data_IF_773802472888
#
_entry.id   IF_773802472888
#
_cell.length_a   1.000
_cell.length_b   1.000
_cell.length_c   1.000
_cell.angle_alpha   90.00
_cell.angle_beta   90.00
_cell.angle_gamma   90.00
#
_symmetry.space_group_name_H-M   'P 1'
#
loop_
_entity.id
_entity.type
_entity.pdbx_description
1 polymer ?
#
# COMPACT_ATOMS: atom_id res chain seq x y z
N UNK A 1 -8.41 4.72 30.88
CA UNK A 1 -9.25 4.54 30.35
C UNK A 1 -10.73 5.03 31.15
N UNK A 2 -12.07 5.62 30.89
CA UNK A 2 -12.60 5.98 31.30
C UNK A 2 -13.46 4.91 31.63
N UNK A 3 -13.98 4.06 32.66
CA UNK A 3 -15.21 2.80 33.06
C UNK A 3 -16.16 2.53 31.93
N UNK A 4 -16.83 4.08 31.75
CA UNK A 4 -18.24 4.27 30.97
C UNK A 4 -17.90 3.81 29.30
N UNK A 5 -16.45 3.94 28.68
CA UNK A 5 -15.90 3.80 27.15
C UNK A 5 -15.52 1.86 27.40
N UNK A 6 -15.33 1.16 28.37
CA UNK A 6 -14.78 0.02 28.61
C UNK A 6 -15.81 -0.81 28.49
N UNK A 7 -17.42 -0.38 29.34
CA UNK A 7 -18.81 -1.01 29.43
C UNK A 7 -19.37 -0.93 28.30
N UNK A 8 -19.49 0.48 27.28
CA UNK A 8 -19.81 0.24 25.56
C UNK A 8 -19.06 -0.61 24.82
N UNK A 9 -17.62 -0.63 25.14
CA UNK A 9 -16.95 -1.78 24.05
C UNK A 9 -17.40 -3.14 24.10
N UNK A 10 -17.38 -3.56 25.53
CA UNK A 10 -17.70 -4.80 25.84
C UNK A 10 -19.36 -5.27 25.47
N UNK A 11 -20.30 -4.47 25.51
CA UNK A 11 -21.45 -4.44 24.61
C UNK A 11 -21.32 -4.34 23.47
N UNK A 12 -20.59 -3.80 22.78
CA UNK A 12 -20.29 -3.43 21.38
C UNK A 12 -19.85 -5.04 20.58
N UNK A 13 -18.99 -5.40 21.22
CA UNK A 13 -18.11 -6.41 20.85
C UNK A 13 -18.90 -7.85 20.65
N UNK A 14 -20.35 -8.13 22.21
CA UNK A 14 -20.90 -9.29 21.56
C UNK A 14 -21.87 -8.94 20.71
N UNK A 15 -22.18 -7.55 20.59
CA UNK A 15 -23.66 -7.33 19.43
C UNK A 15 -22.97 -7.36 18.24
N UNK A 16 -22.12 -6.94 18.16
CA UNK A 16 -21.42 -6.85 16.94
C UNK A 16 -21.19 -8.38 16.03
N UNK A 17 -20.28 -9.30 17.08
CA UNK A 17 -20.06 -10.59 16.88
C UNK A 17 -21.24 -11.63 16.19
N UNK A 18 -22.40 -11.08 17.22
CA UNK A 18 -23.19 -12.19 17.20
C UNK A 18 -24.12 -11.34 15.44
N UNK A 19 -24.32 -10.20 15.10
CA UNK A 19 -24.68 -9.71 14.02
C UNK A 19 -23.80 -10.25 12.60
N UNK A 20 -22.29 -10.01 12.89
CA UNK A 20 -21.87 -10.49 11.76
C UNK A 20 -21.87 -12.03 11.34
N UNK A 21 -22.47 -12.62 12.27
CA UNK A 21 -22.55 -14.58 12.53
C UNK A 21 -23.54 -14.39 11.89
N UNK A 22 -24.98 -13.45 11.81
CA UNK A 22 -26.20 -14.09 11.54
C UNK A 22 -26.23 -13.12 10.29
N UNK A 23 -25.29 -12.31 9.79
CA UNK A 23 -25.28 -11.85 8.30
C UNK A 23 -24.41 -12.50 6.89
N UNK A 24 -23.74 -13.85 8.13
CA UNK A 24 -23.09 -14.49 6.84
C UNK A 24 -24.25 -15.47 5.97
N UNK A 25 -23.34 -15.30 4.68
CA UNK A 25 -23.84 -16.25 3.91
C UNK A 25 -23.83 -17.81 4.29
N UNK A 26 -24.50 -18.63 4.50
CA UNK A 26 -24.27 -20.21 4.56
C UNK A 26 -23.60 -21.19 3.76
N UNK A 27 -24.06 -20.59 2.40
CA UNK A 27 -23.41 -21.41 1.18
C UNK A 27 -22.22 -21.07 0.31
N UNK A 28 -21.63 -20.13 1.21
CA UNK A 28 -20.11 -19.52 1.20
C UNK A 28 -19.51 -21.17 2.09
N UNK A 29 -18.50 -21.65 1.50
CA UNK A 29 -17.46 -22.51 2.65
C UNK A 29 -16.81 -21.58 2.95
N UNK A 30 -16.65 -21.94 4.64
CA UNK A 30 -15.29 -20.93 4.98
C UNK A 30 -14.68 -22.03 5.35
N UNK A 31 -13.05 -21.77 5.84
CA UNK A 31 -12.85 -23.15 6.30
C UNK A 31 -12.91 -22.66 7.95
N UNK A 32 -12.93 -21.84 8.58
CA UNK A 32 -12.81 -21.20 9.65
C UNK A 32 -13.29 -20.12 10.00
N UNK A 33 -13.54 -19.56 11.42
CA UNK A 33 -14.05 -18.09 11.86
C UNK A 33 -13.05 -17.41 12.78
N UNK A 34 -12.31 -16.40 12.71
CA UNK A 34 -11.47 -15.54 13.42
C UNK A 34 -12.32 -14.31 13.53
N UNK A 35 -12.15 -14.03 15.41
CA UNK A 35 -12.75 -12.66 16.00
C UNK A 35 -11.27 -11.70 15.60
N UNK A 36 -11.39 -10.28 14.99
CA UNK A 36 -10.77 -9.60 15.08
C UNK A 36 -11.04 -8.31 15.39
N UNK A 37 -10.23 -7.58 16.68
CA UNK A 37 -10.37 -6.56 17.69
C UNK A 37 -9.61 -5.53 17.52
N UNK A 38 -9.83 -4.52 17.41
CA UNK A 38 -9.28 -3.06 16.85
C UNK A 38 -9.48 -2.54 18.41
N UNK A 39 -8.05 -2.60 18.74
CA UNK A 39 -7.20 -1.33 19.94
C UNK A 39 -6.83 -0.43 20.10
N UNK A 40 -7.38 0.76 20.55
CA UNK A 40 -6.63 2.04 20.43
C UNK A 40 -6.09 2.07 22.21
N UNK A 41 -4.82 2.94 21.95
CA UNK A 41 -3.75 2.35 23.67
C UNK A 41 -3.68 4.48 23.64
N UNK A 42 -3.38 4.58 24.72
CA UNK A 42 -2.85 5.73 24.95
C UNK A 42 -1.30 6.21 24.47
N UNK A 43 -1.47 7.95 24.19
CA UNK A 43 -0.54 8.42 23.35
C UNK A 43 0.76 8.12 24.15
N UNK A 44 1.28 7.55 25.20
CA UNK A 44 2.50 7.39 25.27
C UNK A 44 2.70 6.16 25.80
N UNK A 45 1.73 5.24 25.00
CA UNK A 45 1.92 3.93 24.64
C UNK A 45 2.35 3.39 23.86
N UNK A 46 3.11 2.38 23.57
CA UNK A 46 3.65 1.60 22.08
C UNK A 46 2.75 0.12 22.23
N UNK A 47 2.20 -0.31 21.30
CA UNK A 47 1.06 -1.85 21.29
C UNK A 47 2.36 -2.42 20.77
N UNK A 48 3.04 -2.02 19.90
CA UNK A 48 4.45 -3.33 19.47
C UNK A 48 5.25 -3.68 20.38
N UNK A 49 5.59 -2.36 21.77
CA UNK A 49 6.75 -3.57 22.99
C UNK A 49 6.08 -4.34 23.94
N UNK A 50 4.35 -4.55 23.36
CA UNK A 50 3.43 -5.19 24.53
C UNK A 50 3.10 -6.41 23.63
N UNK A 51 3.28 -6.40 22.34
CA UNK A 51 3.08 -7.89 21.90
C UNK A 51 2.52 -9.25 22.20
N UNK A 52 4.32 -9.65 22.71
CA UNK A 52 3.99 -10.77 23.64
C UNK A 52 2.97 -11.10 24.65
N UNK A 53 3.08 -9.64 25.65
CA UNK A 53 1.99 -10.00 26.67
C UNK A 53 1.08 -10.42 26.58
N UNK A 54 0.04 -9.29 25.17
CA UNK A 54 -1.57 -9.44 24.69
C UNK A 54 -1.44 -10.88 24.14
N UNK A 55 -0.56 -11.24 23.87
CA UNK A 55 -0.59 -13.29 23.39
C UNK A 55 -0.73 -13.81 24.69
N UNK A 56 0.32 -13.86 25.37
CA UNK A 56 0.09 -14.65 26.41
C UNK A 56 -1.00 -14.75 27.64
N UNK A 57 -1.33 -13.13 27.86
CA UNK A 57 -2.46 -13.24 28.79
C UNK A 57 -3.55 -12.93 28.15
N UNK A 58 -3.68 -12.91 27.23
CA UNK A 58 -4.88 -12.63 26.22
C UNK A 58 -5.11 -13.33 24.75
N UNK A 59 -4.44 -13.94 24.36
CA UNK A 59 -4.60 -14.88 23.23
C UNK A 59 -4.63 -14.03 22.32
N UNK A 60 -3.97 -12.76 21.81
CA UNK A 60 -4.17 -11.63 20.96
C UNK A 60 -2.98 -11.72 20.13
N UNK A 61 -3.06 -12.02 18.62
CA UNK A 61 -1.76 -11.94 17.93
C UNK A 61 -1.93 -10.68 17.05
N UNK A 62 -1.02 -9.72 16.88
CA UNK A 62 -1.43 -8.74 16.19
C UNK A 62 -1.49 -8.90 14.47
N UNK A 63 -2.26 -8.28 13.24
CA UNK A 63 -2.44 -8.30 12.26
C UNK A 63 -1.88 -6.90 11.86
N UNK A 64 -2.22 -5.76 12.57
CA UNK A 64 -1.58 -4.69 11.31
C UNK A 64 -1.65 -3.39 12.73
N UNK A 65 -0.16 -2.62 13.17
CA UNK A 65 -0.46 -1.91 13.77
C UNK A 65 -0.74 -0.40 12.98
N UNK A 66 -1.41 0.90 13.59
CA UNK A 66 -1.32 2.24 13.09
C UNK A 66 -0.75 3.14 13.60
N UNK A 67 -1.19 4.41 13.27
CA UNK A 67 -0.70 5.70 14.15
C UNK A 67 0.08 5.53 14.89
N UNK A 68 1.54 6.12 14.68
CA UNK A 68 2.67 5.48 15.37
C UNK A 68 2.60 4.02 16.40
N UNK A 69 1.99 3.21 16.23
CA UNK A 69 1.26 1.90 17.55
C UNK A 69 0.75 2.55 18.33
N UNK A 70 -0.22 3.56 17.99
CA UNK A 70 -1.39 3.98 18.94
C UNK A 70 -2.47 3.07 18.81
N UNK A 71 -2.92 2.83 17.77
CA UNK A 71 -3.61 1.42 17.32
C UNK A 71 -3.20 -0.06 17.01
N UNK A 72 -3.77 -0.54 17.26
CA UNK A 72 -3.64 -2.35 16.48
C UNK A 72 -4.83 -2.86 16.08
N UNK A 73 -4.77 -3.43 15.20
CA UNK A 73 -5.50 -4.44 14.83
C UNK A 73 -5.03 -6.10 15.12
N UNK A 74 -5.89 -6.35 16.13
CA UNK A 74 -5.62 -7.95 16.49
C UNK A 74 -6.60 -9.12 15.82
N UNK A 75 -5.89 -10.50 15.75
CA UNK A 75 -6.99 -11.92 15.97
C UNK A 75 -7.16 -11.95 17.11
N UNK A 76 -8.04 -12.73 17.38
CA UNK A 76 -7.99 -14.20 18.44
C UNK A 76 -7.71 -15.01 18.63
N UNK A 77 -6.46 -15.55 18.78
CA UNK A 77 -6.27 -16.79 18.37
C UNK A 77 -6.28 -17.76 19.58
N UNK A 78 -6.91 -16.93 20.78
CA UNK A 78 -6.97 -18.47 22.07
C UNK A 78 -8.06 -18.05 22.17
N UNK A 79 -9.37 -18.11 21.94
CA UNK A 79 -10.48 -18.19 22.80
C UNK A 79 -10.27 -18.11 24.12
N UNK A 80 -9.91 -19.09 24.93
CA UNK A 80 -9.93 -19.14 26.03
C UNK A 80 -9.21 -17.92 27.12
N UNK A 81 -7.85 -17.86 26.46
CA UNK A 81 -7.52 -16.47 26.87
C UNK A 81 -7.80 -15.11 26.62
N UNK A 82 -8.61 -14.99 25.10
CA UNK A 82 -9.35 -13.67 25.21
C UNK A 82 -10.84 -13.51 26.32
N UNK A 83 -11.43 -14.81 26.85
CA UNK A 83 -12.53 -14.69 27.42
C UNK A 83 -12.27 -14.30 29.13
N UNK A 84 -10.30 -15.01 29.38
CA UNK A 84 -9.63 -14.05 30.61
C UNK A 84 -9.38 -12.67 30.39
N UNK A 85 -9.00 -12.05 29.03
CA UNK A 85 -9.12 -10.43 28.66
C UNK A 85 -10.68 -9.96 28.98
N UNK A 86 -11.76 -10.66 28.54
CA UNK A 86 -12.74 -10.06 29.15
C UNK A 86 -13.15 -10.07 30.86
N UNK A 87 -12.88 -11.23 31.34
CA UNK A 87 -12.82 -11.08 32.92
C UNK A 87 -11.77 -10.18 33.21
N UNK A 88 -10.57 -10.02 33.12
CA UNK A 88 -10.07 -9.10 33.70
C UNK A 88 -10.43 -7.47 33.19
N UNK A 89 -11.14 -7.24 31.82
CA UNK A 89 -11.76 -6.05 31.95
C UNK A 89 -12.70 -6.23 32.58
N UNK A 90 -13.32 -6.98 32.76
CA UNK A 90 -14.44 -6.66 33.74
C UNK A 90 -14.05 -6.22 35.51
N UNK A 91 -13.24 -6.91 36.07
CA UNK A 91 -12.44 -6.52 37.32
C UNK A 91 -11.84 -5.47 37.37
N UNK A 92 -11.73 -4.90 35.75
CA UNK A 92 -11.07 -3.18 36.23
C UNK A 92 -12.28 -2.37 36.10
N UNK A 93 -13.64 -2.95 35.83
CA UNK A 93 -14.76 -1.93 35.17
C UNK A 93 -15.07 -2.09 36.87
N UNK A 94 -14.94 -3.21 37.82
CA UNK A 94 -15.83 -2.94 38.73
C UNK A 94 -14.19 -2.83 40.31
N UNK A 95 -13.30 -2.17 39.77
CA UNK A 95 -11.88 -1.84 40.62
C UNK A 95 -12.56 -0.53 41.16
N UNK A 96 -12.71 -0.15 42.48
CA UNK A 96 -12.93 0.83 43.19
C UNK A 96 -11.25 1.74 43.46
N UNK A 97 -9.97 0.57 43.96
CA UNK A 97 -9.11 1.18 44.10
C UNK A 97 -8.29 1.05 43.05
N UNK A 98 -7.45 2.10 41.94
CA UNK A 98 -6.74 1.57 40.75
C UNK A 98 -5.23 1.27 41.28
N UNK A 99 -4.97 1.62 42.66
CA UNK A 99 -3.70 2.21 43.22
C UNK A 99 -3.31 0.80 43.27
N UNK A 100 -4.19 0.00 43.92
CA UNK A 100 -3.99 -1.70 44.57
C UNK A 100 -4.58 -2.54 43.26
N UNK A 101 -4.46 -3.12 41.91
CA UNK A 101 -5.03 -3.19 41.02
C UNK A 101 -5.58 -4.59 41.14
N UNK A 102 -6.70 -4.92 41.34
CA UNK A 102 -6.88 -7.00 41.57
C UNK A 102 -7.14 -7.19 40.08
N UNK A 103 -6.58 -6.30 38.82
CA UNK A 103 -6.47 -6.71 37.56
C UNK A 103 -5.09 -7.25 36.78
N UNK A 104 -5.28 -7.65 35.67
CA UNK A 104 -4.00 -7.82 34.95
C UNK A 104 -3.45 -6.04 34.34
N UNK A 105 -2.50 -5.53 34.84
CA UNK A 105 -2.23 -4.42 34.65
C UNK A 105 -1.99 -3.79 33.09
N UNK A 106 -1.92 -4.66 32.47
CA UNK A 106 -1.90 -4.57 31.09
C UNK A 106 -3.22 -3.61 30.64
N UNK A 107 -3.97 -4.24 30.78
CA UNK A 107 -5.55 -3.59 30.46
C UNK A 107 -5.49 -1.86 31.02
N UNK A 108 -4.58 -1.32 31.56
CA UNK A 108 -4.81 0.29 31.69
C UNK A 108 -4.06 0.81 30.65
N UNK A 109 -3.52 0.08 29.93
CA UNK A 109 -2.70 0.44 28.83
C UNK A 109 -3.98 0.94 27.60
N UNK A 110 -4.81 0.54 27.32
CA UNK A 110 -6.19 0.29 26.29
C UNK A 110 -6.84 1.87 26.87
N UNK A 111 -6.92 2.48 25.27
CA UNK A 111 -8.08 3.08 25.93
C UNK A 111 -9.54 3.20 25.71
N UNK A 112 -9.84 2.50 24.77
CA UNK A 112 -11.09 1.50 23.61
C UNK A 112 -10.56 0.52 23.16
N UNK A 113 -11.48 -0.22 22.76
CA UNK A 113 -11.09 -1.17 21.98
C UNK A 113 -13.04 -1.73 21.21
N UNK A 114 -12.84 -2.18 20.31
CA UNK A 114 -14.21 -2.63 19.16
C UNK A 114 -14.13 -3.84 18.30
N UNK A 115 -14.57 -4.23 17.72
CA UNK A 115 -15.00 -5.76 17.28
C UNK A 115 -14.70 -4.83 15.42
N UNK A 116 -13.70 -5.93 14.80
CA UNK A 116 -13.87 -4.75 13.67
C UNK A 116 -14.44 -5.62 12.88
N UNK A 117 -15.23 -4.44 12.01
CA UNK A 117 -17.00 -5.22 11.23
C UNK A 117 -16.62 -4.94 10.41
N UNK A 118 -17.95 -5.45 9.59
CA UNK A 118 -17.80 -5.01 7.88
C UNK A 118 -17.31 -4.20 7.43
N UNK A 119 -18.22 -3.20 8.53
CA UNK A 119 -17.94 -1.87 7.75
C UNK A 119 -16.42 -1.17 7.69
N UNK A 120 -15.67 -1.55 9.19
CA UNK A 120 -14.54 -1.18 9.02
C UNK A 120 -13.20 -1.86 7.87
N UNK A 121 -13.41 -2.85 7.19
CA UNK A 121 -13.44 -3.81 6.22
C UNK A 121 -13.23 -2.79 4.86
N UNK A 122 -14.67 -2.14 4.63
CA UNK A 122 -15.05 -1.85 4.18
C UNK A 122 -14.62 -0.39 4.40
N UNK A 123 -14.01 0.25 5.22
CA UNK A 123 -13.90 1.71 5.20
C UNK A 123 -13.27 2.46 4.11
N UNK A 124 -12.28 1.80 3.68
CA UNK A 124 -11.19 2.54 2.39
C UNK A 124 -12.11 2.13 0.94
N UNK A 125 -13.10 1.72 0.41
CA UNK A 125 -13.54 0.60 -0.42
C UNK A 125 -14.23 2.29 -0.70
N UNK A 126 -14.39 2.40 -2.23
CA UNK A 126 -14.83 4.01 -2.63
C UNK A 126 -15.25 3.38 -3.83
N UNK A 127 -15.45 2.83 -4.75
CA UNK A 127 -15.76 2.11 -6.08
C UNK A 127 -15.43 0.90 -6.85
N UNK A 128 -16.67 0.04 -7.03
CA UNK A 128 -16.48 -1.12 -7.63
C UNK A 128 -15.66 -0.89 -9.18
N UNK A 129 -15.96 0.13 -9.90
CA UNK A 129 -15.33 0.40 -11.32
C UNK A 129 -13.38 0.63 -11.02
N UNK A 130 -13.40 0.68 -9.84
CA UNK A 130 -11.49 0.64 -9.56
C UNK A 130 -10.92 -0.57 -9.67
N UNK A 131 -9.90 -0.64 -9.96
CA UNK A 131 -8.93 -1.76 -8.83
C UNK A 131 -9.39 -2.31 -7.36
N UNK A 132 -9.73 -3.25 -7.12
CA UNK A 132 -9.81 -3.39 -5.17
C UNK A 132 -9.41 -4.53 -5.08
N UNK A 133 -8.06 -3.76 -4.25
CA UNK A 133 -7.05 -4.83 -3.53
C UNK A 133 -7.73 -5.56 -1.85
N UNK A 134 -7.81 -6.65 -1.67
CA UNK A 134 -8.46 -7.30 -0.71
C UNK A 134 -7.14 -7.90 0.06
N UNK A 135 -6.73 -7.17 1.50
CA UNK A 135 -5.60 -6.96 2.14
C UNK A 135 -5.97 -8.68 3.16
N UNK A 136 -5.14 -9.44 2.74
CA UNK A 136 -5.03 -10.62 3.96
C UNK A 136 -4.14 -10.55 4.68
N UNK A 137 -4.51 -10.80 5.92
CA UNK A 137 -3.90 -11.42 7.18
C UNK A 137 -2.00 -12.26 7.13
N UNK A 138 -1.44 -11.29 7.20
CA UNK A 138 -0.12 -11.56 7.35
C UNK A 138 0.88 -11.95 8.77
N UNK A 139 0.24 -12.87 9.08
CA UNK A 139 0.94 -13.48 10.45
C UNK A 139 1.11 -14.80 10.76
N UNK A 140 2.42 -15.33 11.59
CA UNK A 140 2.94 -16.58 10.98
C UNK A 140 1.86 -17.53 11.74
N UNK A 141 1.68 -17.20 13.15
CA UNK A 141 0.59 -18.06 14.33
C UNK A 141 -0.32 -18.31 13.22
N UNK A 142 -1.17 -17.25 11.98
CA UNK A 142 -2.70 -17.23 11.45
C UNK A 142 -2.48 -17.94 9.99
N UNK A 143 -1.21 -18.42 9.81
CA UNK A 143 -0.86 -18.96 8.15
C UNK A 143 -1.30 -19.75 7.48
N UNK A 144 -1.88 -21.25 8.15
CA UNK A 144 -2.63 -22.15 8.07
C UNK A 144 -3.92 -21.71 7.83
N UNK A 145 -4.35 -20.88 8.68
CA UNK A 145 -5.81 -20.16 8.71
C UNK A 145 -5.89 -19.33 6.86
N UNK A 146 -4.98 -18.23 7.34
CA UNK A 146 -4.78 -17.60 6.01
C UNK A 146 -4.59 -18.39 4.69
N UNK A 147 -4.25 -19.63 4.66
CA UNK A 147 -3.85 -20.07 3.35
C UNK A 147 -4.96 -21.15 2.89
N UNK A 148 -6.04 -21.42 3.87
CA UNK A 148 -7.09 -22.43 3.53
C UNK A 148 -7.99 -21.15 3.26
N UNK A 149 -8.23 -19.59 3.99
CA UNK A 149 -9.31 -18.74 3.75
C UNK A 149 -9.34 -18.56 2.19
N UNK A 150 -7.61 -17.70 1.81
CA UNK A 150 -7.57 -17.28 0.61
C UNK A 150 -7.98 -18.68 -0.57
N UNK A 151 -7.55 -19.76 -0.53
CA UNK A 151 -8.15 -20.88 -1.31
C UNK A 151 -9.63 -20.94 -1.40
N UNK A 152 -9.96 -20.96 -0.55
CA UNK A 152 -11.36 -20.78 -0.39
C UNK A 152 -12.05 -19.51 -0.98
N UNK A 153 -11.58 -17.96 -0.87
CA UNK A 153 -11.70 -16.97 -1.77
C UNK A 153 -11.54 -17.20 -2.98
N UNK A 154 -10.21 -17.77 -3.34
CA UNK A 154 -10.25 -17.92 -4.44
C UNK A 154 -11.27 -18.51 -5.27
N UNK A 155 -11.42 -19.51 -4.79
CA UNK A 155 -12.41 -21.04 -5.43
C UNK A 155 -14.23 -19.77 -5.35
N UNK A 156 -13.77 -19.67 -4.60
CA UNK A 156 -15.71 -18.25 -4.52
C UNK A 156 -15.49 -17.15 -5.86
N UNK A 157 -14.26 -16.68 -5.92
CA UNK A 157 -14.33 -15.49 -7.20
C UNK A 157 -13.99 -15.72 -8.44
N UNK A 158 -13.51 -17.37 -8.48
CA UNK A 158 -13.83 -18.61 -9.48
C UNK A 158 -15.41 -18.72 -10.21
N UNK A 159 -15.78 -19.31 -8.73
CA UNK A 159 -17.16 -19.59 -9.19
C UNK A 159 -18.21 -18.35 -9.67
N UNK A 160 -17.39 -16.84 -9.11
CA UNK A 160 -18.78 -15.92 -9.50
C UNK A 160 -17.95 -15.32 -10.93
N UNK A 161 -16.81 -15.88 -11.14
CA UNK A 161 -16.37 -15.48 -12.83
C UNK A 161 -15.83 -14.17 -12.70
N UNK A 162 -15.25 -13.73 -11.35
CA UNK A 162 -14.26 -12.88 -10.99
C UNK A 162 -12.90 -13.17 -11.28
N UNK A 163 -12.16 -12.38 -12.26
CA UNK A 163 -10.61 -12.03 -12.66
C UNK A 163 -9.82 -11.70 -11.36
N UNK A 164 -9.14 -12.11 -10.90
CA UNK A 164 -8.30 -11.87 -9.86
C UNK A 164 -6.52 -12.32 -10.08
N UNK A 165 -5.76 -11.30 -9.41
CA UNK A 165 -4.56 -11.27 -9.39
C UNK A 165 -4.00 -11.71 -7.70
N UNK A 166 -3.17 -12.42 -7.39
CA UNK A 166 -2.31 -12.32 -6.49
C UNK A 166 -0.80 -12.36 -6.39
N UNK A 167 -0.60 -11.01 -5.30
CA UNK A 167 0.76 -10.90 -5.14
C UNK A 167 1.41 -11.99 -5.10
N UNK A 168 3.42 -11.92 -5.12
CA UNK A 168 4.08 -13.15 -5.15
C UNK A 168 4.42 -13.77 -3.45
N UNK A 169 3.33 -13.35 -2.27
CA UNK A 169 3.12 -13.37 -1.12
C UNK A 169 1.69 -13.61 -0.57
N UNK A 170 1.17 -14.16 -1.52
CA UNK A 170 -0.49 -14.80 -1.30
C UNK A 170 -1.13 -13.83 0.19
N UNK A 171 -0.28 -12.56 -0.15
CA UNK A 171 -0.62 -11.52 1.44
C UNK A 171 -2.42 -10.47 0.97
N UNK A 172 -2.08 -10.15 -0.68
CA UNK A 172 -2.64 -8.86 -1.46
C UNK A 172 -3.57 -9.79 -2.30
N UNK A 173 -4.81 -9.74 -2.82
CA UNK A 173 -5.60 -10.37 -3.77
C UNK A 173 -6.04 -8.80 -4.37
N UNK A 174 -5.58 -8.88 -5.51
CA UNK A 174 -6.33 -7.56 -6.67
C UNK A 174 -7.23 -7.83 -7.24
N UNK A 175 -8.56 -7.32 -7.67
CA UNK A 175 -9.68 -8.03 -8.64
C UNK A 175 -9.63 -6.63 -9.45
N UNK A 176 -10.16 -6.72 -10.60
CA UNK A 176 -10.26 -5.70 -11.28
C UNK A 176 -12.02 -6.29 -12.06
N UNK A 177 -12.76 -5.31 -11.87
CA UNK A 177 -14.24 -4.79 -11.86
C UNK A 177 -14.90 -6.44 -11.60
N UNK A 178 -15.43 -5.78 -10.59
CA UNK A 178 -16.14 -6.47 -9.60
C UNK A 178 -17.50 -5.80 -8.86
N UNK A 179 -18.68 -6.57 -9.08
CA UNK A 179 -19.71 -5.49 -8.26
C UNK A 179 -19.54 -5.75 -6.62
N UNK A 180 -20.53 -4.63 -6.14
CA UNK A 180 -20.32 -4.00 -4.83
C UNK A 180 -20.91 -5.21 -4.07
N UNK A 181 -21.90 -5.98 -4.27
CA UNK A 181 -22.69 -7.20 -3.79
C UNK A 181 -21.59 -8.21 -3.15
N UNK A 182 -20.58 -8.53 -4.15
CA UNK A 182 -20.14 -9.55 -4.34
C UNK A 182 -18.49 -9.27 -3.39
N UNK A 183 -17.96 -7.98 -3.02
CA UNK A 183 -17.21 -7.31 -2.39
C UNK A 183 -17.92 -7.21 -0.79
N UNK A 184 -18.93 -7.17 -0.67
CA UNK A 184 -19.61 -7.32 0.53
C UNK A 184 -19.46 -8.60 1.46
N UNK A 185 -20.52 -9.48 0.27
CA UNK A 185 -20.10 -11.22 0.54
C UNK A 185 -18.71 -11.57 0.75
N UNK A 186 -17.43 -10.82 0.33
CA UNK A 186 -15.97 -11.02 0.63
C UNK A 186 -16.30 -10.53 1.98
N UNK A 187 -16.35 -9.56 2.68
CA UNK A 187 -16.17 -8.40 3.58
C UNK A 187 -16.91 -9.57 5.15
N UNK A 188 -18.51 -9.76 4.76
CA UNK A 188 -18.67 -10.72 5.63
C UNK A 188 -18.49 -12.13 5.73
N UNK A 189 -17.81 -12.95 4.66
CA UNK A 189 -17.44 -14.45 5.11
C UNK A 189 -16.21 -14.52 5.03
N UNK A 190 -15.35 -13.94 4.90
CA UNK A 190 -13.87 -14.08 4.50
C UNK A 190 -13.10 -13.87 5.51
N UNK A 191 -13.34 -13.93 6.99
CA UNK A 191 -12.54 -13.24 8.08
C UNK A 191 -10.69 -12.78 7.82
N UNK A 192 -9.97 -13.92 6.89
CA UNK A 192 -8.68 -13.53 6.46
C UNK A 192 -8.56 -12.24 5.76
N UNK A 193 -9.24 -11.51 5.37
CA UNK A 193 -9.10 -10.03 4.74
C UNK A 193 -9.87 -9.29 5.74
N UNK A 194 -9.03 -8.51 6.08
CA UNK A 194 -9.66 -7.27 7.19
C UNK A 194 -9.51 -6.01 6.69
N UNK A 195 -8.90 -6.04 5.36
CA UNK A 195 -9.18 -4.58 4.61
C UNK A 195 -9.35 -4.58 3.54
N UNK A 196 -10.43 -4.02 2.91
CA UNK A 196 -10.63 -3.75 1.53
C UNK A 196 -10.79 -2.43 0.88
N UNK A 197 -9.41 -2.18 -0.22
CA UNK A 197 -9.24 -1.00 -0.82
C UNK A 197 -9.68 -0.81 -1.77
N UNK A 198 -9.52 0.35 -2.74
CA UNK A 198 -9.85 0.98 -3.70
C UNK A 198 -8.80 1.90 -4.17
N UNK A 199 -7.78 1.62 -5.20
CA UNK A 199 -6.67 1.67 -6.08
C UNK A 199 -6.82 2.79 -6.95
N UNK A 200 -6.72 3.98 -7.18
CA UNK A 200 -6.17 4.23 -8.16
C UNK A 200 -4.66 4.89 -8.35
N UNK A 201 -4.37 4.52 -9.26
CA UNK A 201 -2.60 5.12 -9.66
C UNK A 201 -2.86 6.47 -10.42
N UNK A 202 -2.34 7.39 -10.45
CA UNK A 202 -1.97 8.86 -11.20
C UNK A 202 -0.77 9.02 -11.30
N UNK A 203 -0.55 9.42 -12.66
CA UNK A 203 1.08 10.64 -12.77
C UNK A 203 0.54 12.10 -12.45
N UNK A 204 0.89 12.64 -11.31
CA UNK A 204 1.02 13.70 -10.88
C UNK A 204 1.43 14.58 -12.39
N UNK A 205 0.23 15.38 -12.62
CA UNK A 205 0.51 16.01 -13.73
C UNK A 205 1.33 17.17 -13.95
N UNK A 206 1.69 17.02 -14.88
CA UNK A 206 3.29 18.10 -15.37
C UNK A 206 2.79 19.56 -15.06
N UNK A 207 3.41 20.41 -14.49
CA UNK A 207 3.06 21.77 -14.06
C UNK A 207 3.22 22.44 -16.20
N UNK A 208 2.07 22.76 -16.32
CA UNK A 208 1.99 23.27 -17.55
C UNK A 208 2.94 24.37 -18.62
N UNK A 209 4.16 23.98 -18.26
CA UNK A 209 5.17 25.12 -18.67
C UNK A 209 6.70 24.23 -19.57
N UNK A 210 6.07 22.77 -20.26
CA UNK A 210 6.87 22.21 -21.08
C UNK A 210 6.28 23.13 -22.43
N UNK A 211 7.12 24.11 -23.47
CA UNK A 211 7.38 23.97 -24.65
C UNK A 211 8.10 22.72 -25.01
N UNK A 212 6.94 22.46 -26.40
CA UNK A 212 6.96 21.35 -27.69
C UNK A 212 9.04 21.55 -28.00
N UNK A 213 9.16 21.23 -27.59
CA UNK A 213 10.86 21.22 -28.41
C UNK A 213 10.87 20.43 -29.33
N UNK A 214 10.57 20.57 -30.42
CA UNK A 214 10.60 19.62 -31.57
C UNK A 214 12.27 19.26 -32.18
N UNK A 215 13.47 20.24 -31.82
CA UNK A 215 14.41 20.30 -32.10
C UNK A 215 15.58 19.82 -30.83
N UNK A 216 16.46 19.18 -30.70
CA UNK A 216 16.99 19.11 -29.85
C UNK A 216 18.58 19.87 -29.94
N UNK A 217 18.75 20.82 -29.00
CA UNK A 217 19.91 21.42 -29.45
C UNK A 217 21.40 21.02 -29.26
N UNK A 218 21.35 19.50 -28.41
CA UNK A 218 22.32 19.05 -28.07
C UNK A 218 22.45 17.57 -28.39
N UNK A 219 23.46 16.96 -28.69
CA UNK A 219 23.72 15.24 -28.79
C UNK A 219 24.07 15.01 -27.46
N UNK A 220 24.31 13.44 -27.56
CA UNK A 220 24.96 12.64 -26.50
C UNK A 220 26.09 11.88 -26.74
N UNK A 221 27.03 11.66 -26.23
CA UNK A 221 28.38 11.44 -25.99
C UNK A 221 27.93 9.97 -26.34
N UNK A 222 28.98 8.73 -27.05
CA UNK A 222 28.87 7.28 -26.87
C UNK A 222 28.67 7.32 -25.21
N UNK A 223 27.82 6.25 -24.56
CA UNK A 223 27.66 5.92 -23.57
C UNK A 223 28.96 5.04 -23.21
N UNK A 224 29.76 4.84 -22.09
CA UNK A 224 30.79 4.52 -21.61
C UNK A 224 30.08 2.74 -21.20
N UNK A 225 30.17 1.77 -21.62
CA UNK A 225 29.82 0.53 -20.88
C UNK A 225 29.48 -0.15 -19.35
N UNK A 226 30.66 0.83 -18.77
CA UNK A 226 30.45 0.82 -17.33
C UNK A 226 29.51 1.91 -16.29
N UNK A 227 28.91 2.24 -17.27
CA UNK A 227 27.21 3.56 -16.60
C UNK A 227 26.93 2.71 -15.77
N UNK A 228 26.04 3.33 -14.28
CA UNK A 228 25.00 2.96 -13.79
C UNK A 228 24.11 2.68 -14.38
N UNK A 229 22.73 1.73 -14.50
CA UNK A 229 21.80 1.81 -14.72
C UNK A 229 20.32 2.00 -13.88
N UNK A 230 20.02 2.73 -14.31
CA UNK A 230 18.34 3.21 -14.11
C UNK A 230 17.14 3.00 -14.55
N UNK A 231 16.20 2.17 -13.70
CA UNK A 231 14.95 2.21 -14.04
C UNK A 231 14.06 2.89 -14.05
N UNK A 232 13.59 3.82 -15.34
CA UNK A 232 12.25 4.52 -15.21
C UNK A 232 10.86 4.04 -15.53
N UNK A 233 10.24 4.17 -14.46
CA UNK A 233 8.61 3.25 -14.28
C UNK A 233 8.12 4.93 -14.28
N UNK A 234 7.62 4.63 -15.52
CA UNK A 234 6.95 6.26 -15.89
C UNK A 234 5.85 6.05 -17.10
N UNK A 235 5.82 6.68 -18.08
CA UNK A 235 5.06 6.95 -19.39
C UNK A 235 5.63 6.01 -20.84
N UNK A 236 6.78 6.10 -20.06
CA UNK A 236 8.13 5.38 -21.20
C UNK A 236 8.86 6.63 -21.64
N UNK A 237 10.15 6.27 -22.45
CA UNK A 237 11.01 6.76 -22.79
C UNK A 237 11.38 6.93 -24.09
N UNK A 238 10.99 8.42 -25.03
CA UNK A 238 10.81 7.74 -26.41
C UNK A 238 12.46 8.06 -27.04
N UNK A 239 12.27 6.96 -28.28
CA UNK A 239 13.64 6.58 -28.86
C UNK A 239 13.39 7.82 -29.71
N UNK A 240 12.74 8.84 -30.11
CA UNK A 240 12.97 9.58 -30.82
C UNK A 240 13.32 10.90 -30.44
N UNK A 241 14.34 10.77 -29.46
CA UNK A 241 14.75 11.82 -28.60
C UNK A 241 16.63 11.71 -28.64
N UNK A 242 17.26 12.34 -28.19
CA UNK A 242 18.84 11.90 -28.16
C UNK A 242 19.03 10.42 -26.91
N UNK A 243 18.01 10.26 -26.14
CA UNK A 243 18.29 9.40 -24.98
C UNK A 243 18.12 8.36 -25.70
N UNK A 244 17.53 7.92 -26.83
CA UNK A 244 18.06 6.97 -27.39
C UNK A 244 19.42 5.89 -27.68
N UNK A 245 20.09 6.87 -27.55
CA UNK A 245 21.56 5.72 -27.69
C UNK A 245 21.80 4.98 -26.03
N UNK A 246 21.23 5.81 -24.90
CA UNK A 246 21.36 5.34 -23.45
C UNK A 246 20.54 4.61 -23.35
N UNK A 247 19.08 4.12 -24.16
CA UNK A 247 18.08 3.20 -23.60
C UNK A 247 18.41 1.72 -23.62
N UNK A 248 18.21 0.39 -23.29
CA UNK A 248 18.33 -0.50 -22.75
C UNK A 248 17.49 -1.69 -23.27
N UNK A 249 16.20 -0.79 -23.69
CA UNK A 249 15.07 -1.69 -24.14
C UNK A 249 15.27 -1.75 -25.88
N UNK A 250 15.12 -2.82 -25.83
CA UNK A 250 14.84 -3.85 -27.42
C UNK A 250 14.14 -4.12 -27.77
N UNK A 251 12.95 -4.17 -26.94
CA UNK A 251 11.35 -4.81 -27.17
C UNK A 251 9.95 -4.38 -25.94
N UNK A 252 8.96 -4.91 -26.03
CA UNK A 252 7.98 -4.54 -25.29
C UNK A 252 8.16 -4.71 -24.01
N UNK A 253 9.00 -6.02 -23.44
CA UNK A 253 8.71 -6.57 -22.28
C UNK A 253 8.65 -6.18 -20.76
N UNK A 254 9.30 -4.83 -20.98
CA UNK A 254 9.28 -3.60 -19.89
C UNK A 254 7.99 -2.45 -20.21
N UNK A 255 6.76 -3.35 -21.28
CA UNK A 255 5.72 -2.59 -21.31
C UNK A 255 4.68 -2.87 -20.46
N UNK A 256 4.09 -2.07 -19.68
CA UNK A 256 2.73 -3.34 -18.89
C UNK A 256 1.43 -2.89 -19.88
N UNK A 257 1.07 -4.52 -20.23
CA UNK A 257 -0.03 -4.56 -21.29
C UNK A 257 0.39 -4.68 -22.96
N UNK A 258 1.61 -5.14 -23.19
CA UNK A 258 1.84 -5.07 -24.19
C UNK A 258 2.57 -3.14 -24.91
N UNK A 259 2.08 -2.77 -23.66
CA UNK A 259 2.54 -0.86 -24.07
C UNK A 259 4.05 -1.20 -24.75
N UNK A 260 4.50 -0.22 -25.24
CA UNK A 260 5.80 -0.13 -26.15
C UNK A 260 6.49 1.11 -24.97
N UNK A 261 7.58 0.46 -24.24
CA UNK A 261 8.50 1.41 -23.43
C UNK A 261 9.49 2.61 -24.05
N UNK A 262 9.77 2.23 -25.19
CA UNK A 262 9.85 3.14 -25.97
C UNK A 262 9.50 4.61 -26.89
N UNK A 263 8.24 4.19 -26.52
CA UNK A 263 7.16 5.44 -26.80
C UNK A 263 6.93 6.55 -25.54
N UNK A 264 6.84 7.81 -25.54
CA UNK A 264 6.32 8.34 -24.57
C UNK A 264 5.16 9.36 -25.18
N UNK A 265 3.85 8.94 -24.55
CA UNK A 265 2.25 9.58 -25.10
C UNK A 265 2.08 10.14 -24.13
N UNK A 266 2.31 10.24 -23.20
CA UNK A 266 1.63 10.91 -21.92
C UNK A 266 1.82 12.47 -22.04
N UNK A 267 0.64 13.25 -21.92
CA UNK A 267 -0.12 14.48 -21.80
C UNK A 267 -0.04 15.08 -23.26
N UNK A 268 -0.57 14.09 -24.34
CA UNK A 268 -0.07 14.96 -26.00
C UNK A 268 0.97 14.99 -26.23
N UNK A 269 2.14 14.86 -25.45
CA UNK A 269 3.52 14.87 -26.15
C UNK A 269 4.20 15.47 -25.12
N UNK A 270 3.82 16.07 -24.04
CA UNK A 270 4.81 16.62 -22.87
C UNK A 270 5.82 15.81 -22.60
N UNK A 271 5.94 14.54 -22.69
CA UNK A 271 7.04 13.55 -22.90
C UNK A 271 7.70 13.08 -20.97
N UNK A 272 6.62 13.30 -20.39
CA UNK A 272 7.09 12.89 -19.00
C UNK A 272 8.05 12.16 -18.49
N UNK A 273 7.86 10.78 -18.99
CA UNK A 273 8.58 9.79 -18.54
C UNK A 273 10.17 10.19 -19.10
N UNK A 274 10.30 10.85 -20.21
CA UNK A 274 10.95 11.30 -21.19
C UNK A 274 12.00 12.48 -20.46
N UNK A 275 11.25 13.36 -19.84
CA UNK A 275 11.75 14.41 -19.33
C UNK A 275 12.41 13.65 -17.87
N UNK A 276 12.08 12.85 -17.42
CA UNK A 276 12.82 12.31 -15.71
C UNK A 276 14.01 11.57 -16.05
N UNK A 277 13.58 10.77 -17.52
CA UNK A 277 14.90 10.05 -18.38
C UNK A 277 16.35 11.16 -18.59
N UNK A 278 15.48 11.89 -19.10
CA UNK A 278 16.88 13.28 -18.61
C UNK A 278 17.62 13.78 -17.93
N UNK A 279 16.51 14.34 -17.17
CA UNK A 279 17.23 14.32 -15.26
C UNK A 279 18.05 13.50 -14.80
N UNK A 280 17.37 12.13 -14.89
CA UNK A 280 18.45 10.85 -14.49
C UNK A 280 19.26 10.74 -15.02
N UNK A 281 19.71 10.85 -16.05
CA UNK A 281 20.95 10.75 -16.89
C UNK A 281 21.77 11.85 -17.26
N UNK A 282 21.32 13.14 -17.07
CA UNK A 282 22.12 14.12 -17.47
C UNK A 282 22.16 15.39 -16.39
N UNK A 283 21.28 15.18 -15.38
CA UNK A 283 21.39 15.92 -14.13
C UNK A 283 22.09 17.31 -14.47
N UNK A 284 22.88 18.04 -13.74
CA UNK A 284 22.88 19.46 -13.86
C UNK A 284 23.32 19.54 -15.34
N UNK A 285 23.53 18.94 -16.22
CA UNK A 285 24.19 19.45 -17.51
C UNK A 285 22.74 20.07 -18.12
N UNK A 286 21.61 20.06 -17.86
CA UNK A 286 20.59 20.33 -18.28
C UNK A 286 20.58 21.97 -17.76
N UNK A 287 20.99 22.13 -16.50
CA UNK A 287 20.97 23.41 -16.41
C UNK A 287 21.98 24.63 -16.77
N UNK A 288 21.45 25.96 -16.96
CA UNK A 288 22.19 26.84 -17.81
C UNK A 288 22.47 26.56 -19.31
N UNK A 289 23.34 27.50 -19.84
CA UNK A 289 23.46 26.71 -21.44
C UNK A 289 24.01 25.60 -21.68
N UNK A 290 23.25 24.94 -22.30
CA UNK A 290 23.06 23.44 -22.99
C UNK A 290 24.06 23.76 -23.62
N UNK A 291 25.28 22.54 -23.84
CA UNK A 291 26.02 22.34 -24.51
C UNK A 291 25.98 21.96 -26.32
N UNK A 292 26.68 21.75 -26.61
CA UNK A 292 26.40 21.14 -28.26
C UNK A 292 26.11 19.19 -27.85
N UNK A 293 27.49 18.87 -27.06
CA UNK A 293 27.17 17.71 -27.11
C UNK A 293 27.36 17.54 -24.84
N UNK A 294 26.58 16.61 -24.73
CA UNK A 294 26.30 16.03 -23.26
C UNK A 294 27.23 14.67 -22.56
N UNK A 295 27.59 14.46 -21.90
CA UNK A 295 28.26 13.26 -21.72
C UNK A 295 27.16 12.43 -20.33
N UNK A 296 26.13 11.37 -20.81
CA UNK A 296 25.80 10.65 -19.89
C UNK A 296 26.04 10.30 -18.97
N UNK A 297 25.50 10.49 -17.37
CA UNK A 297 26.00 9.56 -16.38
C UNK A 297 25.25 8.31 -15.73
N UNK A 298 24.23 8.58 -16.69
CA UNK A 298 23.92 6.97 -16.56
C UNK A 298 22.91 6.29 -17.95
N UNK A 299 22.45 5.09 -17.80
CA UNK A 299 22.29 4.64 -18.87
C UNK A 299 20.45 4.32 -18.27
N UNK A 300 19.68 4.14 -19.33
CA UNK A 300 18.08 4.31 -18.90
C UNK A 300 17.64 2.78 -19.22
N UNK A 301 16.62 1.81 -18.46
CA UNK A 301 16.05 0.93 -18.49
C UNK A 301 14.30 1.57 -18.70
N UNK A 302 13.69 1.75 -19.66
CA UNK A 302 12.10 2.62 -19.73
C UNK A 302 11.51 1.11 -19.16
N UNK A 303 10.53 1.73 -17.88
CA UNK A 303 9.31 0.59 -17.68
C UNK A 303 8.19 1.48 -17.69
N UNK A 304 7.10 1.29 -18.84
CA UNK A 304 6.32 2.45 -19.23
C UNK A 304 5.05 1.32 -18.36
N UNK A 305 4.75 1.87 -17.56
CA UNK A 305 3.20 2.01 -16.64
C UNK A 305 1.61 2.48 -16.89
N UNK A 306 2.11 3.40 -17.69
CA UNK A 306 0.85 4.46 -17.98
C UNK A 306 1.31 4.65 -18.99
N UNK A 307 -0.06 4.59 -19.86
CA UNK A 307 0.19 4.97 -21.51
C UNK A 307 -0.53 6.56 -21.60
N UNK A 308 -1.16 7.22 -21.01
CA UNK A 308 -2.01 8.24 -21.09
C UNK A 308 -1.66 9.61 -20.06
N UNK A 309 -1.41 8.95 -18.71
CA UNK A 309 -1.00 9.87 -17.47
C UNK A 309 -2.21 9.15 -16.58
N UNK A 310 -2.89 8.02 -16.77
CA UNK A 310 -3.81 7.72 -16.68
C UNK A 310 -4.24 5.96 -16.49
N UNK A 311 -3.99 4.91 -15.63
CA UNK A 311 -4.44 3.86 -15.29
C UNK A 311 -4.44 2.57 -14.44
N UNK A 312 -4.94 1.74 -14.56
CA UNK A 312 -5.06 0.57 -13.71
C UNK A 312 -3.74 -0.41 -13.97
N UNK A 313 -2.83 0.28 -12.97
CA UNK A 313 -1.76 -0.22 -12.25
C UNK A 313 -2.06 -0.58 -11.22
N UNK A 314 -1.29 -1.82 -10.87
CA UNK A 314 -1.60 -2.56 -9.67
C UNK A 314 -0.14 -2.79 -9.11
N UNK A 315 -0.38 -3.27 -7.81
CA UNK A 315 0.79 -3.01 -6.85
C UNK A 315 1.76 -4.16 -7.12
N UNK A 316 0.62 -5.44 -7.62
CA UNK A 316 1.50 -6.61 -8.30
C UNK A 316 1.99 -6.63 -9.42
N UNK A 317 1.59 -5.74 -10.68
CA UNK A 317 2.35 -4.81 -11.77
C UNK A 317 4.03 -4.39 -11.19
N UNK A 318 3.82 -3.54 -10.34
CA UNK A 318 5.03 -2.79 -9.51
C UNK A 318 6.14 -3.73 -9.42
N UNK A 319 5.67 -5.02 -8.76
CA UNK A 319 6.79 -5.81 -7.96
C UNK A 319 7.18 -6.54 -8.95
N UNK A 320 6.35 -7.10 -9.77
CA UNK A 320 6.40 -7.81 -11.11
C UNK A 320 7.54 -7.17 -12.33
N UNK A 321 7.49 -6.01 -12.30
CA UNK A 321 8.27 -5.16 -13.09
C UNK A 321 9.68 -4.73 -12.82
N UNK A 322 9.06 -4.65 -11.44
CA UNK A 322 10.89 -3.80 -10.46
C UNK A 322 11.63 -5.24 -10.18
N UNK A 323 11.01 -6.56 -9.94
CA UNK A 323 11.67 -8.07 -9.72
C UNK A 323 12.35 -8.42 -11.04
N UNK A 324 12.07 -8.10 -12.00
CA UNK A 324 12.51 -8.96 -13.63
C UNK A 324 13.51 -7.61 -13.95
N UNK A 325 13.31 -6.63 -13.39
CA UNK A 325 14.52 -5.40 -14.18
C UNK A 325 15.41 -5.80 -13.20
N UNK A 326 15.71 -6.43 -11.75
CA UNK A 326 16.56 -6.45 -10.85
C UNK A 326 17.59 -8.34 -11.33
N UNK A 327 16.11 -8.75 -12.00
CA UNK A 327 16.63 -10.13 -12.18
C UNK A 327 17.54 -10.37 -13.48
N UNK A 328 16.92 -9.21 -14.78
CA UNK A 328 17.67 -9.40 -16.02
C UNK A 328 18.81 -8.57 -15.81
N UNK A 329 19.08 -7.52 -15.15
CA UNK A 329 19.43 -6.40 -15.43
C UNK A 329 20.96 -5.86 -13.92
N UNK A 330 20.26 -6.74 -13.33
CA UNK A 330 20.63 -6.45 -11.93
C UNK A 330 20.41 -4.92 -11.60
N UNK A 331 19.32 -4.49 -11.65
CA UNK A 331 19.21 -3.16 -11.33
C UNK A 331 19.12 -2.82 -9.92
N UNK A 332 19.39 -1.85 -9.33
CA UNK A 332 19.59 -1.65 -8.02
C UNK A 332 19.08 -0.12 -8.12
N UNK A 333 18.99 0.79 -8.86
CA UNK A 333 17.89 2.27 -8.94
C UNK A 333 17.40 2.35 -9.71
N UNK A 334 16.02 2.96 -9.07
CA UNK A 334 14.74 2.74 -9.06
C UNK A 334 14.12 4.22 -9.42
N UNK A 335 13.62 5.10 -10.41
CA UNK A 335 12.85 6.21 -9.69
C UNK A 335 11.30 5.76 -10.23
N UNK A 336 10.26 5.99 -9.67
CA UNK A 336 9.26 5.80 -9.82
C UNK A 336 8.15 7.54 -9.56
N UNK A 337 7.68 7.78 -10.82
CA UNK A 337 7.10 9.16 -10.68
C UNK A 337 5.34 8.90 -10.87
N UNK A 338 4.81 7.62 -10.17
CA UNK A 338 3.46 7.52 -10.44
C UNK A 338 3.12 7.48 -8.61
N UNK A 339 1.96 8.32 -8.35
CA UNK A 339 2.02 8.49 -6.71
C UNK A 339 0.24 7.86 -6.64
N UNK A 340 -0.39 7.20 -5.38
CA UNK A 340 -1.77 7.45 -4.85
C UNK A 340 -1.92 8.91 -5.24
N UNK A 341 -3.76 8.44 -5.77
CA UNK A 341 -4.67 9.46 -5.84
C UNK A 341 -5.11 10.13 -4.30
N UNK A 342 -4.80 8.77 -3.25
CA UNK A 342 -5.53 9.65 -2.06
C UNK A 342 -4.01 10.25 -1.63
N UNK A 343 -4.49 11.55 -0.66
CA UNK A 343 -3.39 11.69 0.13
C UNK A 343 -3.62 10.94 1.58
N UNK A 344 -2.65 10.54 1.97
CA UNK A 344 -2.61 9.93 3.98
C UNK A 344 -3.19 11.31 4.40
N UNK A 345 -3.96 10.85 5.25
CA UNK A 345 -4.50 11.80 6.94
C UNK A 345 -3.55 11.71 7.67
N UNK A 346 -3.19 13.06 8.60
CA UNK A 346 -2.52 12.75 10.40
C UNK A 346 -3.73 11.04 10.78
N UNK A 347 -2.21 10.22 11.10
CA UNK A 347 -2.71 8.89 11.72
C UNK A 347 -2.94 8.25 11.33
N UNK A 348 -3.20 7.97 9.54
CA UNK A 348 -3.30 7.13 8.74
C UNK A 348 -1.89 5.75 8.89
N UNK A 349 -2.19 4.40 8.45
CA UNK A 349 -0.67 3.80 8.40
C UNK A 349 -0.48 4.36 6.97
N UNK A 350 1.16 3.37 7.24
CA UNK A 350 1.49 3.90 5.67
C UNK A 350 0.48 3.00 4.67
N UNK A 351 0.44 3.54 3.43
CA UNK A 351 -0.09 2.78 2.33
C UNK A 351 0.62 1.22 2.00
N UNK A 352 0.04 0.43 1.78
CA UNK A 352 0.40 -0.97 0.92
C UNK A 352 1.44 -0.70 0.02
N UNK A 353 1.02 0.62 -0.91
CA UNK A 353 2.29 1.11 -2.11
C UNK A 353 3.50 1.68 -1.04
N UNK A 354 3.63 2.01 -0.28
CA UNK A 354 5.04 1.88 0.62
C UNK A 354 5.58 1.16 1.35
N UNK A 355 4.87 0.07 1.49
CA UNK A 355 5.23 -0.72 2.70
C UNK A 355 5.64 -1.78 1.52
N UNK A 356 5.22 -2.21 -0.19
CA UNK A 356 5.37 -2.71 -0.89
C UNK A 356 7.10 -2.05 -1.33
N UNK A 357 6.99 -0.57 -1.22
CA UNK A 357 8.27 -0.59 -1.59
C UNK A 357 9.30 -0.43 -0.96
N UNK A 358 8.84 -0.40 0.40
CA UNK A 358 10.19 -0.82 1.33
C UNK A 358 10.42 -2.02 1.65
N UNK A 359 9.43 -3.11 1.39
CA UNK A 359 9.66 -4.32 1.59
C UNK A 359 10.74 -4.86 -0.12
N UNK A 360 10.29 -4.30 -0.80
CA UNK A 360 11.54 -4.69 -2.43
C UNK A 360 13.29 -3.84 -2.09
N UNK A 361 12.70 -2.55 -1.74
CA UNK A 361 13.82 -1.91 -1.39
C UNK A 361 14.53 -2.96 0.04
N UNK A 362 14.55 -2.98 0.87
CA UNK A 362 14.72 -4.09 1.65
C UNK A 362 15.86 -5.46 1.04
N UNK A 363 14.26 -6.44 0.72
CA UNK A 363 14.82 -7.72 0.03
C UNK A 363 15.86 -7.74 -1.01
N UNK A 364 15.93 -6.60 -2.24
CA UNK A 364 16.35 -6.89 -3.56
C UNK A 364 17.80 -5.64 -3.40
N UNK A 365 17.66 -5.63 -2.05
CA UNK A 365 19.03 -4.56 -2.09
C UNK A 365 19.01 -3.50 -2.61
N UNK A 366 17.94 -2.84 -3.17
CA UNK A 366 17.47 -1.68 -4.32
C UNK A 366 17.22 -0.34 -3.37
N UNK A 367 17.66 0.38 -4.45
CA UNK A 367 17.20 2.27 -4.13
C UNK A 367 16.04 2.70 -5.22
N UNK A 368 14.86 3.25 -4.07
CA UNK A 368 13.89 3.32 -5.12
C UNK A 368 13.69 5.42 -5.02
N UNK A 369 13.52 5.79 -5.68
CA UNK A 369 13.55 7.54 -5.37
C UNK A 369 11.72 7.63 -5.87
N UNK A 370 11.03 8.08 -5.26
CA UNK A 370 9.72 8.25 -5.39
C UNK A 370 9.77 10.09 -5.42
N UNK A 371 8.72 10.41 -6.53
CA UNK A 371 8.02 11.22 -6.46
C UNK A 371 7.28 11.92 -5.27
N UNK A 372 7.21 13.10 -4.50
CA UNK A 372 6.33 13.65 -3.28
C UNK A 372 4.89 13.98 -3.99
N UNK A 373 4.60 13.81 -5.46
CA UNK A 373 3.38 14.47 -6.15
C UNK A 373 3.54 15.91 -6.30
N UNK A 374 2.87 16.41 -7.35
CA UNK A 374 2.75 17.78 -7.46
C UNK A 374 1.26 18.37 -6.71
N UNK A 375 1.80 19.65 -6.38
CA UNK A 375 0.37 20.45 -5.47
C UNK A 375 -0.72 21.31 -6.35
N UNK A 376 -1.26 21.13 -7.21
CA UNK A 376 -2.02 21.95 -7.98
C UNK A 376 -2.62 23.14 -7.81
N UNK A 377 -2.83 23.42 -6.49
CA UNK A 377 -3.31 24.97 -6.18
C UNK A 377 -2.33 25.43 -4.79
N UNK A 378 -1.07 26.38 -5.59
CA UNK A 378 -0.04 26.81 -4.62
C UNK A 378 -1.24 28.00 -3.49
N UNK A 379 -2.34 28.47 -3.90
CA UNK A 379 -2.65 29.17 -3.16
C UNK A 379 -3.56 28.97 -2.13
N UNK A 380 -3.96 27.02 -1.96
CA UNK A 380 -4.08 26.99 -0.89
C UNK A 380 -3.43 26.14 0.18
N UNK A 381 -1.92 25.65 -0.26
CA UNK A 381 -1.19 25.40 0.15
C UNK A 381 -1.05 26.34 1.25
N UNK A 382 -0.51 25.46 2.25
CA UNK A 382 0.11 26.36 3.93
C UNK A 382 1.42 26.54 3.69
N UNK A 383 1.38 27.39 4.70
CA UNK A 383 2.86 27.99 4.07
C UNK A 383 4.17 26.91 4.65
N UNK A 384 4.93 26.97 4.05
CA UNK A 384 6.03 26.71 4.46
C UNK A 384 7.01 27.41 5.20
N UNK A 385 7.63 27.12 5.88
CA UNK A 385 7.86 26.25 7.15
C UNK A 385 6.80 26.08 8.43
N UNK A 386 6.11 27.13 8.37
CA UNK A 386 5.15 27.58 9.49
C UNK A 386 4.21 26.08 9.73
N UNK A 387 3.67 25.54 8.85
CA UNK A 387 2.67 24.76 8.98
C UNK A 387 3.49 22.85 8.91
N UNK A 388 4.94 23.11 8.43
CA UNK A 388 5.43 21.85 8.31
C UNK A 388 5.43 20.64 9.03
N UNK A 389 5.17 21.29 10.27
CA UNK A 389 5.11 20.32 11.61
C UNK A 389 3.79 19.69 11.73
N UNK A 390 3.14 20.32 11.41
CA UNK A 390 1.97 20.33 11.73
C UNK A 390 1.24 19.09 10.88
N UNK A 391 1.53 18.52 9.62
CA UNK A 391 1.31 17.08 8.91
C UNK A 391 2.34 16.00 9.72
N UNK A 392 3.07 16.30 10.65
CA UNK A 392 3.87 15.11 11.48
C UNK A 392 2.81 14.72 12.46
#
# INVERSE_FOLDING_TARGET
PKVEDFKKSLKNISEQSQRRESERNQEIIVPQNIICVEFHFHNWFNAADFEIKYREDFGLSPIKYFDLNKKALFAVVDETLFNNFIKELNKFIECKDHSSPNYNPNIKFIKEFKFHTTEDILSEFKSAEETVRLEIIDNIELDDFAIKSVNSLKNYLEKKGVFFRENTNNREIEITKIDGNTIEEIARNFDAVHSINSSHYRLTKPSRYGTNIKEYPFKLDNPQDELPIFGVIDTGVSSETPLKTILLNTDNSYGLNGMNPMVDEAFKGDGHGTGVAGFVSLGNQLSGDIKVSLSPDARILSIKVLGDGTGNLTNADVESLIVKAYKEFELRYFTLTICYDSPLKKGDPPSDYAYLLDKLSYELDILIFICTANYEDFNSAEKYPEHFLDDE
#
